data_IF_121091680496
#
_entry.id   IF_121091680496
#
_cell.length_a   1.000
_cell.length_b   1.000
_cell.length_c   1.000
_cell.angle_alpha   90.00
_cell.angle_beta   90.00
_cell.angle_gamma   90.00
#
_symmetry.space_group_name_H-M   'P 1'
#
loop_
_entity.id
_entity.type
_entity.pdbx_description
1 polymer ?
#
# COMPACT_ATOMS: atom_id res chain seq x y z
N UNK A 1 6.94 10.88 39.65
CA UNK A 1 7.44 9.94 38.08
C UNK A 1 5.76 9.64 37.46
N UNK A 2 4.91 9.26 38.71
CA UNK A 2 3.31 9.06 38.48
C UNK A 2 2.09 9.64 37.78
N UNK A 3 2.56 11.26 37.55
CA UNK A 3 1.76 11.96 37.19
C UNK A 3 1.51 11.74 35.29
N UNK A 4 2.49 11.65 34.92
CA UNK A 4 2.86 11.20 33.27
C UNK A 4 1.88 10.10 32.67
N UNK A 5 2.10 9.00 33.32
CA UNK A 5 1.41 7.81 32.96
C UNK A 5 0.01 7.73 32.69
N UNK A 6 -0.73 8.62 34.26
CA UNK A 6 -2.49 8.77 34.05
C UNK A 6 -3.04 9.56 33.10
N UNK A 7 -2.26 10.48 32.35
CA UNK A 7 -2.20 11.45 31.44
C UNK A 7 -2.77 10.88 30.00
N UNK A 8 -2.07 9.65 29.52
CA UNK A 8 -2.30 8.83 28.12
C UNK A 8 -2.64 8.00 28.40
N UNK A 9 -3.40 7.33 29.18
CA UNK A 9 -4.08 6.07 29.21
C UNK A 9 -5.47 5.82 28.26
N UNK A 10 -6.11 7.47 28.24
CA UNK A 10 -7.51 8.26 27.13
C UNK A 10 -7.03 7.72 25.91
N UNK A 11 -5.75 8.70 25.66
CA UNK A 11 -5.42 8.31 23.80
C UNK A 11 -5.00 6.93 23.38
N UNK A 12 -4.41 6.08 24.42
CA UNK A 12 -4.20 4.75 24.17
C UNK A 12 -5.12 3.72 23.52
N UNK A 13 -6.42 3.96 25.03
CA UNK A 13 -7.36 3.27 24.76
C UNK A 13 -8.18 3.34 23.36
N UNK A 14 -8.30 4.94 23.11
CA UNK A 14 -8.76 5.39 22.05
C UNK A 14 -8.12 4.79 21.04
N UNK A 15 -6.82 4.76 21.00
CA UNK A 15 -6.16 4.18 19.61
C UNK A 15 -6.29 2.81 19.40
N UNK A 16 -6.46 2.00 19.94
CA UNK A 16 -6.32 1.03 20.31
C UNK A 16 -7.60 0.30 20.02
N UNK A 17 -8.92 1.20 20.58
CA UNK A 17 -10.50 0.73 19.98
C UNK A 17 -10.68 1.09 18.52
N UNK A 18 -9.87 2.67 18.22
CA UNK A 18 -9.77 2.62 16.75
C UNK A 18 -9.17 1.35 15.69
N UNK A 19 -8.00 1.09 16.29
CA UNK A 19 -7.61 -0.74 15.03
C UNK A 19 -8.48 -1.54 15.29
N UNK A 20 -9.31 -1.78 16.76
CA UNK A 20 -10.03 -2.84 16.75
C UNK A 20 -11.15 -2.53 15.74
N UNK A 21 -11.79 -1.12 15.56
CA UNK A 21 -12.99 -0.43 14.86
C UNK A 21 -12.18 -1.20 13.05
N UNK A 22 -11.49 -0.34 12.89
CA UNK A 22 -10.40 -0.76 11.31
C UNK A 22 -10.92 -2.19 10.86
N UNK A 23 -9.89 -3.42 12.37
CA UNK A 23 -10.24 -5.00 11.93
C UNK A 23 -11.57 -5.20 11.44
N UNK A 24 -12.33 -4.70 12.27
CA UNK A 24 -13.60 -5.12 12.28
C UNK A 24 -14.51 -4.81 10.98
N UNK A 25 -14.42 -3.73 10.16
CA UNK A 25 -14.43 -3.26 8.97
C UNK A 25 -14.33 -4.24 7.98
N UNK A 26 -12.88 -4.13 7.83
CA UNK A 26 -11.95 -5.16 7.29
C UNK A 26 -12.57 -6.47 7.11
N UNK A 27 -12.87 -6.91 8.56
CA UNK A 27 -13.45 -8.50 8.74
C UNK A 27 -15.04 -8.19 7.96
N UNK A 28 -15.72 -7.53 8.16
CA UNK A 28 -17.46 -7.37 7.68
C UNK A 28 -17.21 -7.39 6.60
N UNK A 29 -15.41 -6.62 5.60
CA UNK A 29 -16.38 -6.14 3.88
C UNK A 29 -15.61 -7.73 3.61
N UNK A 30 -14.67 -8.50 3.70
CA UNK A 30 -14.31 -10.06 3.49
C UNK A 30 -15.26 -10.82 3.89
N UNK A 31 -16.44 -11.04 5.00
CA UNK A 31 -17.40 -11.72 5.17
C UNK A 31 -18.46 -11.81 4.61
N UNK A 32 -18.59 -10.15 3.90
CA UNK A 32 -20.12 -9.67 2.99
C UNK A 32 -19.20 -10.16 1.29
N UNK A 33 -18.48 -10.91 1.24
CA UNK A 33 -17.66 -10.55 0.15
C UNK A 33 -17.88 -12.05 0.69
N UNK A 34 -17.49 -13.05 1.74
CA UNK A 34 -17.71 -14.65 1.32
C UNK A 34 -19.60 -14.80 0.98
N UNK A 35 -20.07 -14.46 1.56
CA UNK A 35 -21.43 -14.31 1.60
C UNK A 35 -22.39 -14.42 0.66
N UNK A 36 -21.78 -13.26 -0.39
CA UNK A 36 -21.64 -13.28 -1.70
C UNK A 36 -21.24 -14.22 -2.45
N UNK A 37 -20.73 -14.65 -2.48
CA UNK A 37 -19.72 -15.94 -3.09
C UNK A 37 -20.61 -16.85 -3.19
N UNK A 38 -21.31 -17.40 -2.11
CA UNK A 38 -22.28 -18.43 -1.16
C UNK A 38 -23.72 -18.29 -2.62
N UNK A 39 -24.04 -17.10 -2.86
CA UNK A 39 -25.09 -16.33 -3.30
C UNK A 39 -25.05 -16.58 -5.23
N UNK A 40 -26.37 -16.41 -5.54
CA UNK A 40 -26.42 -16.10 -6.77
C UNK A 40 -26.92 -14.67 -6.83
N UNK A 41 -26.11 -13.90 -7.08
CA UNK A 41 -26.43 -12.40 -6.72
C UNK A 41 -27.54 -11.51 -7.90
N UNK A 42 -28.48 -11.09 -7.56
CA UNK A 42 -29.42 -10.44 -8.58
C UNK A 42 -29.40 -9.24 -8.01
N UNK A 43 -29.12 -7.86 -8.68
CA UNK A 43 -28.80 -6.74 -8.41
C UNK A 43 -30.29 -6.31 -8.04
N UNK A 44 -31.63 -6.87 -8.84
CA UNK A 44 -32.95 -6.38 -8.84
C UNK A 44 -33.49 -6.96 -7.11
N UNK A 45 -32.91 -7.87 -6.52
CA UNK A 45 -33.02 -8.31 -5.25
C UNK A 45 -32.15 -8.20 -4.44
N UNK A 46 -31.06 -7.81 -4.49
CA UNK A 46 -30.07 -6.92 -3.73
C UNK A 46 -29.63 -8.67 -2.92
N UNK A 47 -28.87 -8.23 -2.10
CA UNK A 47 -27.72 -9.46 -1.09
C UNK A 47 -28.49 -10.35 -0.27
N UNK A 48 -30.23 -9.48 0.42
CA UNK A 48 -30.88 -10.71 1.11
C UNK A 48 -31.97 -11.12 0.36
N UNK A 49 -32.31 -10.97 -0.85
CA UNK A 49 -33.40 -11.25 -1.95
C UNK A 49 -32.57 -12.39 -2.97
N UNK A 50 -31.51 -12.39 -3.19
CA UNK A 50 -30.79 -13.39 -4.07
C UNK A 50 -31.12 -14.52 -3.29
N UNK A 51 -30.71 -15.79 -4.32
CA UNK A 51 -31.23 -16.82 -4.06
C UNK A 51 -29.86 -17.75 -3.71
N UNK A 52 -29.47 -18.56 -2.96
CA UNK A 52 -28.61 -19.34 -2.01
C UNK A 52 -28.17 -20.41 -3.64
N UNK A 53 -26.70 -20.49 -4.24
CA UNK A 53 -26.23 -21.20 -5.07
C UNK A 53 -25.40 -22.07 -4.47
N UNK A 54 -25.32 -22.05 -2.75
CA UNK A 54 -24.05 -23.12 -2.04
C UNK A 54 -22.52 -22.93 -3.10
N UNK A 55 -22.40 -23.90 -3.12
CA UNK A 55 -20.91 -24.13 -3.40
C UNK A 55 -20.83 -24.12 -5.33
N UNK A 56 -21.91 -23.74 -5.48
CA UNK A 56 -21.96 -23.65 -7.43
C UNK A 56 -21.11 -22.37 -8.08
N UNK A 57 -20.74 -21.80 -7.68
CA UNK A 57 -19.76 -20.21 -7.85
C UNK A 57 -18.05 -20.66 -8.06
N UNK A 58 -17.90 -21.66 -6.59
CA UNK A 58 -17.09 -22.29 -6.42
C UNK A 58 -16.38 -23.56 -7.10
N UNK A 59 -17.67 -24.42 -7.74
CA UNK A 59 -17.16 -25.36 -8.20
C UNK A 59 -17.16 -25.44 -9.72
N UNK A 60 -17.99 -24.03 -10.37
CA UNK A 60 -17.55 -23.74 -11.85
C UNK A 60 -15.99 -22.95 -11.80
N UNK A 61 -15.53 -21.88 -11.07
CA UNK A 61 -14.48 -21.53 -10.96
C UNK A 61 -13.39 -22.75 -11.12
N UNK A 62 -13.42 -23.63 -9.88
CA UNK A 62 -12.65 -25.18 -9.26
C UNK A 62 -12.90 -26.09 -10.49
N UNK A 63 -13.78 -26.57 -11.28
CA UNK A 63 -14.03 -27.26 -12.00
C UNK A 63 -13.01 -26.82 -13.89
N UNK A 64 -12.95 -25.35 -14.19
CA UNK A 64 -12.23 -24.83 -14.73
C UNK A 64 -10.96 -25.14 -14.96
N UNK A 65 -10.20 -25.72 -16.66
CA UNK A 65 -8.86 -25.46 -16.33
C UNK A 65 -7.96 -24.16 -16.10
N UNK A 66 -8.51 -23.42 -16.12
CA UNK A 66 -7.98 -21.68 -15.79
C UNK A 66 -7.60 -21.55 -14.25
N UNK A 67 -8.42 -22.31 -13.61
CA UNK A 67 -8.42 -22.37 -11.81
C UNK A 67 -6.72 -22.28 -11.33
N UNK A 68 -6.14 -23.29 -12.09
CA UNK A 68 -4.87 -23.51 -11.18
C UNK A 68 -3.71 -22.38 -11.82
N UNK A 69 -4.31 -22.26 -13.56
CA UNK A 69 -3.11 -21.06 -13.94
C UNK A 69 -3.56 -19.55 -13.38
N UNK A 70 -4.86 -19.13 -13.01
CA UNK A 70 -4.67 -18.03 -12.03
C UNK A 70 -4.16 -17.76 -11.22
N UNK A 71 -4.19 -19.12 -10.78
CA UNK A 71 -3.18 -19.28 -9.43
C UNK A 71 -1.84 -19.30 -9.23
N UNK A 72 -1.29 -20.07 -10.49
CA UNK A 72 0.12 -19.73 -10.80
C UNK A 72 0.40 -18.49 -11.25
N UNK A 73 -0.05 -17.90 -12.09
CA UNK A 73 0.04 -16.75 -12.13
C UNK A 73 0.44 -15.87 -11.69
N UNK A 74 -0.42 -15.43 -10.25
CA UNK A 74 -0.96 -15.04 -9.17
C UNK A 74 0.73 -14.72 -8.47
N UNK A 75 0.84 -15.94 -8.04
CA UNK A 75 2.11 -16.49 -7.01
C UNK A 75 3.50 -15.79 -7.95
N UNK A 76 3.42 -16.34 -9.43
CA UNK A 76 4.54 -15.99 -10.38
C UNK A 76 4.70 -14.09 -10.29
N UNK A 77 3.43 -13.49 -10.19
CA UNK A 77 3.81 -12.53 -10.26
C UNK A 77 3.99 -11.74 -8.88
N UNK A 78 3.79 -12.40 -8.23
CA UNK A 78 4.13 -12.10 -6.60
C UNK A 78 5.71 -12.66 -6.29
N UNK A 79 6.20 -13.42 -6.98
CA UNK A 79 7.17 -13.77 -6.59
C UNK A 79 8.36 -12.66 -7.25
N UNK A 80 7.95 -12.25 -8.92
CA UNK A 80 8.26 -10.89 -9.09
C UNK A 80 8.87 -9.93 -8.19
N UNK A 81 7.63 -9.27 -7.57
CA UNK A 81 7.66 -8.94 -6.55
C UNK A 81 8.80 -8.81 -5.01
N UNK A 82 8.30 -9.79 -4.86
CA UNK A 82 9.27 -10.42 -3.73
C UNK A 82 10.43 -10.73 -4.03
N UNK A 83 11.10 -10.96 -5.28
CA UNK A 83 12.82 -10.63 -5.75
C UNK A 83 13.30 -9.57 -5.86
N UNK A 84 12.53 -8.68 -6.24
CA UNK A 84 12.65 -7.08 -6.70
C UNK A 84 12.68 -6.67 -4.82
N UNK A 85 11.89 -6.65 -4.19
CA UNK A 85 12.32 -6.84 -2.71
C UNK A 85 13.69 -6.88 -1.99
N UNK A 86 13.49 -8.43 -2.32
CA UNK A 86 14.93 -8.91 -1.71
C UNK A 86 16.06 -8.75 -2.12
N UNK A 87 16.10 -8.69 -3.27
CA UNK A 87 17.22 -8.60 -3.82
C UNK A 87 17.87 -7.27 -4.43
N UNK A 88 16.85 -6.03 -4.61
CA UNK A 88 17.17 -5.03 -5.58
C UNK A 88 17.22 -4.06 -3.79
N UNK A 89 16.43 -4.59 -3.14
CA UNK A 89 16.06 -4.12 -1.48
C UNK A 89 17.23 -4.65 -0.58
N UNK A 90 17.67 -5.68 -0.42
CA UNK A 90 19.17 -6.49 -0.26
C UNK A 90 20.49 -5.40 -0.48
N UNK A 91 20.17 -4.73 -1.69
CA UNK A 91 21.76 -4.49 -2.16
C UNK A 91 21.73 -2.95 -1.57
N UNK A 92 20.64 -2.43 -1.82
CA UNK A 92 20.31 -0.84 -1.93
C UNK A 92 20.13 -0.48 0.15
N UNK A 93 19.65 -1.68 1.00
CA UNK A 93 19.95 -1.94 2.61
C UNK A 93 21.38 -2.04 3.06
N UNK A 94 21.80 -2.75 2.53
CA UNK A 94 23.23 -3.23 2.61
C UNK A 94 24.37 -1.84 2.23
N UNK A 95 24.28 -1.04 1.39
CA UNK A 95 24.49 -0.12 0.99
C UNK A 95 24.23 1.42 2.00
N UNK A 96 22.81 1.43 2.31
CA UNK A 96 22.64 2.21 3.69
C UNK A 96 23.37 1.54 5.02
N UNK A 97 23.11 0.52 5.42
CA UNK A 97 24.04 0.02 6.52
C UNK A 97 25.30 0.57 6.50
N UNK A 98 26.28 0.40 5.13
CA UNK A 98 27.07 1.03 5.42
C UNK A 98 27.93 2.83 5.75
N UNK A 99 26.52 3.19 6.31
CA UNK A 99 26.41 4.51 6.19
C UNK A 99 27.24 4.81 7.68
N UNK A 100 28.53 5.40 7.98
CA UNK A 100 28.83 5.70 9.38
C UNK A 100 27.93 6.25 10.06
N UNK A 101 27.11 7.14 10.35
CA UNK A 101 26.51 7.67 10.85
C UNK A 101 25.05 7.95 10.65
N UNK A 102 24.30 7.25 12.16
CA UNK A 102 23.38 6.25 12.25
C UNK A 102 21.98 7.40 12.00
N UNK A 103 21.96 8.91 12.42
CA UNK A 103 21.55 9.61 11.20
C UNK A 103 20.90 9.83 9.76
N UNK A 104 22.36 9.96 9.56
CA UNK A 104 21.81 9.98 7.81
C UNK A 104 21.55 8.77 6.94
N UNK A 105 21.62 7.82 8.33
CA UNK A 105 21.26 6.06 7.56
C UNK A 105 19.64 6.49 7.89
N UNK A 106 19.30 7.14 8.86
CA UNK A 106 17.43 7.25 8.79
C UNK A 106 17.03 8.34 8.09
N UNK A 107 17.96 9.30 7.44
CA UNK A 107 17.46 10.07 6.37
C UNK A 107 17.67 9.59 4.80
N UNK A 108 18.25 9.18 4.55
CA UNK A 108 18.30 8.14 3.14
C UNK A 108 17.29 6.79 3.59
N UNK A 109 17.04 6.49 4.29
CA UNK A 109 15.66 5.44 4.13
C UNK A 109 15.28 5.89 4.18
N UNK A 110 14.43 7.16 4.79
CA UNK A 110 13.10 7.86 4.74
C UNK A 110 12.88 8.18 3.37
N UNK A 111 14.06 8.99 2.92
CA UNK A 111 14.05 9.58 1.24
C UNK A 111 13.84 8.23 -0.02
N UNK A 112 13.64 7.22 0.58
CA UNK A 112 13.31 5.95 -0.40
C UNK A 112 12.20 5.93 -0.11
N UNK A 113 11.12 6.46 0.68
CA UNK A 113 9.51 6.80 0.27
C UNK A 113 8.99 7.08 -1.42
N UNK A 114 10.01 8.01 -1.56
CA UNK A 114 9.49 8.99 -2.54
C UNK A 114 9.65 8.17 -3.59
N UNK A 115 10.52 7.37 -4.31
CA UNK A 115 10.33 6.12 -4.91
C UNK A 115 9.28 5.13 -5.00
N UNK A 116 9.27 4.55 -3.23
CA UNK A 116 8.25 3.76 -3.23
C UNK A 116 6.79 3.89 -3.25
N UNK A 117 6.45 5.04 -3.01
CA UNK A 117 5.08 5.32 -3.53
C UNK A 117 5.22 6.41 -4.81
N UNK A 118 6.30 6.25 -5.42
CA UNK A 118 5.73 6.50 -7.04
C UNK A 118 4.67 5.75 -7.90
N UNK A 119 4.16 6.85 -8.58
CA UNK A 119 2.75 6.14 -9.08
C UNK A 119 3.60 4.83 -10.25
N UNK A 120 1.99 3.53 -10.71
CA UNK A 120 2.26 2.98 -11.41
C UNK A 120 2.04 3.24 -12.58
N UNK A 121 1.47 4.33 -13.64
CA UNK A 121 1.58 4.86 -14.12
C UNK A 121 3.02 5.34 -15.07
N UNK A 122 3.52 6.03 -14.05
CA UNK A 122 4.83 6.84 -14.14
C UNK A 122 6.02 5.10 -14.68
N UNK A 123 5.74 4.29 -14.30
CA UNK A 123 6.72 2.95 -14.31
C UNK A 123 6.09 2.40 -15.96
N UNK A 124 4.89 2.60 -16.02
CA UNK A 124 3.94 1.79 -17.55
C UNK A 124 4.86 2.80 -18.64
N UNK A 125 4.75 4.02 -18.41
CA UNK A 125 5.06 5.01 -19.33
C UNK A 125 6.86 5.35 -19.61
N UNK A 126 7.78 4.89 -18.51
CA UNK A 126 9.21 4.96 -18.87
C UNK A 126 9.58 3.59 -19.26
N UNK A 127 8.54 2.24 -18.94
CA UNK A 127 8.90 1.01 -19.65
C UNK A 127 8.28 0.54 -20.52
N UNK A 128 8.98 0.21 -21.79
CA UNK A 128 8.52 -0.30 -22.80
C UNK A 128 7.17 -1.71 -22.76
N UNK A 129 6.46 -1.66 -23.62
CA UNK A 129 5.44 -2.73 -23.24
C UNK A 129 5.72 -4.37 -24.19
N UNK A 130 6.69 -5.00 -23.25
CA UNK A 130 6.83 -6.27 -23.76
C UNK A 130 6.29 -6.89 -22.72
N UNK A 131 5.65 -7.67 -23.85
CA UNK A 131 4.18 -8.91 -23.60
C UNK A 131 4.50 -9.82 -22.87
N UNK A 132 5.51 -9.77 -21.82
CA UNK A 132 5.69 -10.53 -20.86
C UNK A 132 6.02 -10.48 -19.78
N UNK A 133 5.78 -11.25 -18.61
CA UNK A 133 6.23 -10.72 -17.01
C UNK A 133 7.64 -10.17 -16.71
N UNK A 134 8.03 -10.13 -17.51
CA UNK A 134 9.36 -8.86 -17.14
C UNK A 134 9.32 -8.17 -17.02
N UNK A 135 8.36 -7.18 -18.40
CA UNK A 135 7.67 -6.37 -17.90
C UNK A 135 7.30 -5.43 -16.84
N UNK A 136 6.21 -6.55 -16.36
CA UNK A 136 6.05 -6.59 -14.95
C UNK A 136 6.45 -6.27 -13.43
N UNK A 137 8.03 -7.66 -13.88
CA UNK A 137 9.13 -7.45 -12.59
C UNK A 137 9.79 -5.66 -13.09
N UNK A 138 10.06 -5.47 -13.74
CA UNK A 138 10.44 -4.29 -14.22
C UNK A 138 9.87 -2.93 -13.47
N UNK A 139 8.27 -2.97 -13.94
CA UNK A 139 7.25 -1.82 -13.16
C UNK A 139 7.35 -1.96 -11.73
N UNK A 140 7.50 -2.99 -10.79
CA UNK A 140 7.41 -3.34 -9.43
C UNK A 140 8.67 -3.43 -9.16
N UNK A 141 10.01 -3.19 -9.80
CA UNK A 141 11.48 -3.44 -9.33
C UNK A 141 11.59 -2.24 -8.51
N UNK A 142 11.47 -0.78 -8.20
CA UNK A 142 11.57 0.16 -7.77
C UNK A 142 11.04 0.55 -6.49
N UNK A 143 9.67 0.50 -6.66
CA UNK A 143 8.85 0.42 -5.39
C UNK A 143 8.42 -0.64 -4.71
N UNK A 144 9.18 -1.59 -4.82
CA UNK A 144 9.25 -3.05 -3.89
C UNK A 144 10.43 -3.02 -3.62
N UNK A 145 11.94 -2.77 -4.10
CA UNK A 145 13.27 -2.70 -4.12
C UNK A 145 13.52 -1.44 -2.61
N UNK A 146 12.91 -0.48 -2.85
CA UNK A 146 13.00 0.83 -2.27
C UNK A 146 11.95 0.75 -1.08
N UNK A 147 10.85 0.24 -1.14
CA UNK A 147 10.15 -0.71 0.59
C UNK A 147 10.77 -1.20 0.89
N UNK A 148 11.12 -2.44 0.54
CA UNK A 148 12.31 -3.77 0.99
C UNK A 148 13.55 -2.64 1.95
N UNK A 149 14.23 -1.91 1.24
CA UNK A 149 15.62 -1.17 1.58
C UNK A 149 14.86 0.38 2.80
N UNK A 150 13.87 0.68 2.40
CA UNK A 150 13.56 1.99 3.35
C UNK A 150 12.91 1.15 4.97
N UNK A 151 12.54 0.09 4.70
CA UNK A 151 12.51 -1.13 6.28
C UNK A 151 13.82 -1.61 6.42
N UNK A 152 14.31 -2.30 6.15
CA UNK A 152 16.34 -2.29 6.31
C UNK A 152 16.92 -1.50 7.19
N UNK A 153 16.92 -0.57 6.68
CA UNK A 153 17.74 1.10 6.76
C UNK A 153 17.01 1.61 8.41
N UNK A 154 15.73 1.44 8.25
CA UNK A 154 14.70 1.38 9.53
C UNK A 154 15.20 0.57 10.61
N UNK A 155 14.99 -0.89 10.46
CA UNK A 155 15.26 -1.58 10.90
C UNK A 155 16.83 -1.57 11.86
N UNK A 156 17.46 -1.51 11.03
CA UNK A 156 19.45 -1.34 11.13
C UNK A 156 19.20 0.20 11.96
N UNK A 157 18.92 1.16 11.35
CA UNK A 157 18.57 2.44 12.87
C UNK A 157 18.34 2.14 14.11
N UNK A 158 16.59 1.61 14.46
CA UNK A 158 15.91 1.20 15.14
C UNK A 158 16.94 0.25 16.47
N UNK A 159 17.80 -0.43 15.65
CA UNK A 159 18.67 -1.23 16.19
C UNK A 159 20.37 -0.83 16.63
N UNK A 160 20.42 -0.29 16.26
CA UNK A 160 22.24 0.63 15.90
C UNK A 160 22.82 -0.56 15.19
N UNK A 161 22.15 -1.24 14.32
CA UNK A 161 23.16 -2.39 13.63
C UNK A 161 23.65 -1.87 12.33
N UNK A 162 24.05 -3.20 12.03
CA UNK A 162 24.72 -3.18 10.93
C UNK A 162 23.78 -4.08 9.31
N UNK A 163 25.07 -4.25 8.75
CA UNK A 163 24.48 -4.77 7.34
C UNK A 163 23.30 -6.44 7.49
N UNK A 164 23.59 -6.80 8.62
CA UNK A 164 22.77 -8.23 9.45
C UNK A 164 21.33 -7.14 9.62
N UNK A 165 21.07 -6.04 10.70
CA UNK A 165 19.87 -5.79 10.91
C UNK A 165 19.51 -5.36 9.43
N UNK A 166 19.76 -4.10 8.87
CA UNK A 166 19.50 -4.50 7.45
C UNK A 166 18.35 -5.31 6.19
N UNK A 167 19.42 -6.37 6.11
CA UNK A 167 18.89 -7.80 5.61
C UNK A 167 17.79 -8.65 6.55
N UNK A 168 17.87 -8.33 7.98
CA UNK A 168 16.47 -8.35 8.40
C UNK A 168 15.41 -7.02 8.26
N UNK A 169 15.39 -6.28 7.96
CA UNK A 169 14.58 -5.63 7.51
C UNK A 169 14.02 -5.73 6.35
N UNK A 170 14.95 -6.02 5.40
CA UNK A 170 14.57 -6.40 3.73
C UNK A 170 13.98 -8.21 4.21
N UNK A 171 13.75 -8.60 4.92
CA UNK A 171 13.61 -10.09 5.16
C UNK A 171 12.21 -9.81 5.59
N UNK A 172 11.95 -8.80 6.51
CA UNK A 172 10.45 -7.91 7.33
C UNK A 172 9.66 -7.72 6.08
N UNK A 173 10.41 -6.79 5.47
CA UNK A 173 9.31 -6.62 4.25
C UNK A 173 9.05 -7.33 3.23
N UNK A 174 10.03 -8.39 3.44
CA UNK A 174 9.58 -9.69 2.29
C UNK A 174 8.52 -10.24 2.92
N UNK A 175 8.33 -10.62 4.08
CA UNK A 175 6.91 -10.89 5.29
C UNK A 175 5.83 -10.51 5.06
N UNK A 176 5.84 -9.43 4.76
CA UNK A 176 4.49 -8.79 4.57
C UNK A 176 4.12 -8.90 3.38
N UNK A 177 4.86 -8.61 2.07
CA UNK A 177 4.76 -8.89 0.75
C UNK A 177 3.91 -10.24 0.37
N UNK A 178 4.60 -11.37 1.30
CA UNK A 178 3.91 -12.68 1.05
C UNK A 178 3.13 -12.93 1.54
N UNK A 179 2.93 -12.16 2.43
CA UNK A 179 0.98 -12.13 3.20
C UNK A 179 0.33 -12.32 2.17
N UNK A 180 0.57 -11.73 0.84
CA UNK A 180 -0.64 -11.42 -0.25
C UNK A 180 -0.15 -11.91 -1.27
N UNK A 181 0.73 -13.27 -1.29
CA UNK A 181 1.37 -14.47 -2.27
C UNK A 181 0.26 -14.41 -3.37
N UNK A 182 -1.43 -14.89 -3.43
CA UNK A 182 -1.60 -14.71 -4.40
C UNK A 182 -2.36 -13.75 -5.33
N UNK A 183 -2.41 -12.42 -4.73
CA UNK A 183 -2.74 -11.17 -5.04
C UNK A 183 -1.27 -9.85 -5.09
N UNK A 184 -1.23 -9.97 -6.62
CA UNK A 184 -0.33 -9.37 -7.03
C UNK A 184 -0.40 -7.76 -6.67
N UNK A 185 -0.02 -6.86 -7.10
CA UNK A 185 0.02 -5.22 -7.03
C UNK A 185 -1.08 -5.12 -8.34
N UNK A 186 -2.24 -5.01 -8.30
CA UNK A 186 -3.31 -4.91 -9.36
C UNK A 186 -3.43 -3.98 -10.09
N UNK A 187 -3.03 -2.37 -9.42
CA UNK A 187 -2.73 -1.15 -10.78
C UNK A 187 -1.58 -1.45 -11.65
N UNK A 188 -0.23 -1.70 -11.35
CA UNK A 188 0.81 -2.18 -12.05
C UNK A 188 -0.13 -3.37 -12.78
N UNK A 189 -0.44 -4.41 -12.54
CA UNK A 189 -1.02 -5.22 -13.36
C UNK A 189 -2.09 -5.35 -14.24
N UNK A 190 -2.96 -4.06 -14.29
CA UNK A 190 -3.96 -3.59 -15.35
C UNK A 190 -3.36 -2.33 -15.98
N UNK A 191 -2.12 -1.90 -15.75
CA UNK A 191 -1.22 -1.66 -16.67
C UNK A 191 -0.45 -2.14 -17.95
N UNK A 192 -0.56 -3.73 -17.36
CA UNK A 192 0.69 -4.77 -17.86
C UNK A 192 -0.25 -5.50 -18.88
N UNK A 193 -1.13 -5.55 -18.65
CA UNK A 193 -2.42 -6.64 -18.93
C UNK A 193 -3.38 -6.02 -20.06
N UNK A 194 -3.40 -7.27 -21.06
CA UNK A 194 -3.98 -7.11 -22.11
C UNK A 194 -4.59 -8.53 -22.37
N UNK A 195 -5.67 -8.70 -23.52
CA UNK A 195 -6.22 -9.75 -23.93
C UNK A 195 -5.08 -10.86 -24.75
N UNK A 196 -4.35 -10.47 -25.45
CA UNK A 196 -3.16 -11.30 -25.43
C UNK A 196 -2.09 -11.63 -24.95
N UNK A 197 -2.46 -11.87 -23.51
CA UNK A 197 -1.35 -11.73 -23.02
C UNK A 197 -1.96 -12.29 -21.35
N UNK A 198 -3.36 -12.88 -21.40
CA UNK A 198 -3.66 -13.40 -20.00
C UNK A 198 -3.07 -14.60 -20.11
N UNK A 199 -2.58 -15.29 -21.19
CA UNK A 199 -2.10 -16.52 -20.06
C UNK A 199 -1.05 -16.31 -19.35
N UNK A 200 -0.26 -15.25 -18.89
CA UNK A 200 0.72 -15.57 -17.94
C UNK A 200 0.59 -14.16 -16.80
N UNK A 201 -0.72 -13.48 -17.37
CA UNK A 201 -0.77 -11.67 -16.14
C UNK A 201 -2.06 -12.16 -15.47
N UNK A 202 -3.12 -12.95 -16.17
CA UNK A 202 -4.51 -13.01 -15.23
C UNK A 202 -4.37 -13.79 -14.26
N UNK A 203 -4.49 -13.19 -13.29
CA UNK A 203 -4.35 -13.84 -11.92
C UNK A 203 -6.06 -13.71 -11.23
N UNK A 204 -6.06 -14.71 -9.58
CA UNK A 204 -7.23 -14.23 -9.72
C UNK A 204 -7.75 -12.96 -9.56
N UNK A 205 -7.34 -12.23 -8.98
CA UNK A 205 -7.26 -10.64 -8.44
C UNK A 205 -7.72 -9.90 -9.71
N UNK A 206 -7.48 -10.35 -10.88
CA UNK A 206 -7.41 -9.12 -12.26
C UNK A 206 -8.82 -10.29 -12.70
N UNK A 207 -9.11 -11.75 -12.37
CA UNK A 207 -9.95 -11.97 -13.03
C UNK A 207 -11.14 -12.12 -12.36
N UNK A 208 -11.07 -11.66 -10.96
CA UNK A 208 -12.19 -11.21 -9.85
C UNK A 208 -12.49 -10.08 -10.68
N UNK A 209 -11.65 -9.29 -10.82
CA UNK A 209 -12.25 -7.66 -11.56
C UNK A 209 -12.98 -7.40 -12.78
N UNK A 210 -12.65 -8.32 -13.71
CA UNK A 210 -13.04 -8.52 -15.24
C UNK A 210 -14.59 -9.18 -14.55
N UNK A 211 -14.36 -10.01 -14.32
CA UNK A 211 -15.47 -11.16 -13.92
C UNK A 211 -16.64 -10.26 -13.47
N UNK A 212 -16.58 -9.91 -12.46
CA UNK A 212 -17.05 -8.81 -11.31
C UNK A 212 -17.83 -7.47 -12.41
N UNK A 213 -16.95 -6.67 -12.18
CA UNK A 213 -17.14 -5.06 -12.77
C UNK A 213 -17.24 -5.14 -14.28
N UNK A 214 -16.46 -5.60 -15.15
CA UNK A 214 -16.87 -5.99 -16.66
C UNK A 214 -18.13 -6.51 -17.45
N UNK A 215 -17.84 -8.28 -16.66
CA UNK A 215 -19.14 -8.72 -17.02
C UNK A 215 -20.04 -9.10 -16.01
N UNK A 216 -20.24 -8.55 -14.77
CA UNK A 216 -20.89 -8.24 -14.07
C UNK A 216 -21.65 -9.60 -13.28
N UNK A 217 -20.72 -10.48 -13.41
CA UNK A 217 -20.93 -11.89 -12.39
C UNK A 217 -20.11 -11.56 -11.52
N UNK A 218 -20.90 -10.94 -10.65
CA UNK A 218 -20.09 -10.70 -8.81
C UNK A 218 -20.23 -11.67 -7.91
N UNK A 219 -21.27 -12.94 -8.11
CA UNK A 219 -21.03 -13.93 -7.26
C UNK A 219 -19.85 -14.80 -7.73
N UNK A 220 -19.32 -14.82 -8.81
CA UNK A 220 -18.46 -15.90 -9.49
C UNK A 220 -17.04 -14.96 -9.09
N UNK A 221 -17.04 -13.87 -8.77
CA UNK A 221 -15.80 -12.78 -8.84
C UNK A 221 -15.31 -12.80 -7.20
N UNK A 222 -16.80 -12.94 -6.55
CA UNK A 222 -16.13 -12.89 -5.12
C UNK A 222 -16.05 -14.23 -4.81
N UNK A 223 -16.23 -15.26 -5.50
CA UNK A 223 -15.70 -17.24 -5.09
C UNK A 223 -14.18 -16.70 -5.22
N UNK A 224 -13.75 -16.34 -6.18
CA UNK A 224 -12.39 -15.81 -6.98
C UNK A 224 -11.77 -15.24 -5.60
N UNK A 225 -11.86 -14.25 -5.45
CA UNK A 225 -11.42 -13.20 -4.17
C UNK A 225 -11.76 -14.38 -2.90
N UNK A 226 -13.00 -14.97 -2.21
CA UNK A 226 -12.85 -15.75 -1.28
C UNK A 226 -11.64 -16.63 -1.10
N UNK A 227 -11.79 -17.32 -2.00
CA UNK A 227 -10.39 -18.57 -2.02
C UNK A 227 -9.58 -17.94 -2.16
N UNK A 228 -8.62 -16.75 -2.91
CA UNK A 228 -7.28 -16.11 -2.98
C UNK A 228 -7.19 -15.75 -0.62
N UNK A 229 -8.53 -14.79 -1.07
CA UNK A 229 -8.27 -13.96 0.61
C UNK A 229 -7.86 -15.24 1.85
N UNK A 230 -8.97 -16.61 1.43
CA UNK A 230 -9.12 -17.80 2.33
C UNK A 230 -7.43 -18.31 2.63
N UNK A 231 -6.70 -18.79 1.48
CA UNK A 231 -5.49 -19.44 1.33
C UNK A 231 -4.62 -18.37 1.77
N UNK A 232 -4.69 -16.93 1.07
CA UNK A 232 -3.94 -15.79 1.46
C UNK A 232 -3.78 -15.38 3.45
N UNK A 233 -4.81 -16.10 3.57
CA UNK A 233 -4.83 -15.93 5.36
C UNK A 233 -4.01 -17.30 5.79
N UNK A 234 -4.28 -18.34 5.53
CA UNK A 234 -3.93 -19.23 6.02
C UNK A 234 -2.24 -19.43 6.32
N UNK A 235 -1.85 -18.52 4.42
CA UNK A 235 -0.57 -18.27 5.14
C UNK A 235 0.54 -16.93 5.24
N UNK A 236 -0.93 -15.70 5.80
CA UNK A 236 -0.73 -14.53 6.72
C UNK A 236 -0.30 -14.96 8.17
N UNK A 237 -1.00 -15.99 8.53
CA UNK A 237 -1.19 -15.95 10.01
C UNK A 237 0.53 -16.93 10.68
N UNK A 238 1.00 -17.66 10.09
CA UNK A 238 2.30 -17.82 10.14
C UNK A 238 3.55 -16.82 9.79
N UNK A 239 2.95 -16.46 9.08
CA UNK A 239 4.09 -14.86 8.63
C UNK A 239 4.01 -14.21 9.52
N UNK A 240 2.90 -13.82 10.14
CA UNK A 240 2.48 -13.18 10.83
C UNK A 240 2.79 -12.99 12.42
N UNK A 241 3.20 -14.76 12.95
CA UNK A 241 3.76 -15.25 13.73
C UNK A 241 5.08 -15.35 13.97
N UNK A 242 5.84 -15.14 12.76
CA UNK A 242 7.51 -15.02 12.07
C UNK A 242 7.88 -13.91 12.50
N UNK A 243 7.02 -12.53 11.68
CA UNK A 243 7.03 -11.31 11.61
C UNK A 243 7.05 -10.63 13.53
N UNK A 244 6.03 -11.13 14.15
CA UNK A 244 6.16 -10.55 15.31
C UNK A 244 7.03 -11.25 16.37
N UNK A 245 7.99 -12.23 15.94
CA UNK A 245 9.10 -12.52 16.82
C UNK A 245 10.37 -11.87 16.34
N UNK A 246 10.68 -11.50 14.97
CA UNK A 246 11.48 -10.70 14.14
C UNK A 246 11.47 -9.41 14.62
N UNK A 247 10.21 -8.64 15.30
CA UNK A 247 10.50 -7.45 15.40
C UNK A 247 10.89 -6.80 16.02
N UNK A 248 11.94 -5.87 16.14
CA UNK A 248 13.02 -5.32 17.17
C UNK A 248 12.55 -4.90 18.47
N UNK A 249 12.71 -4.91 19.96
CA UNK A 249 12.49 -4.40 21.17
C UNK A 249 12.30 -3.03 20.83
N UNK A 250 11.35 -2.20 21.45
CA UNK A 250 11.12 -0.70 21.21
C UNK A 250 12.64 -0.57 20.61
N UNK A 251 12.92 0.86 20.35
CA UNK A 251 14.18 1.23 20.39
C UNK A 251 14.41 2.65 21.82
N UNK A 252 15.70 2.00 22.31
CA UNK A 252 16.04 3.23 23.81
C UNK A 252 16.33 4.51 23.07
N UNK A 253 16.67 4.53 22.41
CA UNK A 253 17.75 5.81 21.41
C UNK A 253 18.18 6.10 20.12
N UNK A 254 17.27 6.30 19.19
CA UNK A 254 17.69 6.99 17.69
C UNK A 254 18.69 8.00 17.71
N UNK A 255 20.15 7.90 17.43
CA UNK A 255 20.78 9.13 17.02
C UNK A 255 20.23 10.37 15.78
N UNK A 256 20.01 11.48 15.62
CA UNK A 256 19.44 11.58 14.44
C UNK A 256 20.16 12.91 13.88
N UNK A 257 21.71 13.13 14.87
CA UNK A 257 22.44 14.34 14.01
C UNK A 257 22.71 13.67 12.32
N UNK A 258 22.08 14.72 11.62
CA UNK A 258 22.18 14.67 9.78
C UNK A 258 21.01 14.03 9.05
N UNK A 259 20.26 13.09 9.96
CA UNK A 259 19.22 12.51 9.14
C UNK A 259 18.06 13.72 8.33
N UNK A 260 17.69 15.12 8.67
CA UNK A 260 16.99 16.24 8.26
C UNK A 260 17.90 16.44 7.11
N UNK A 261 19.03 16.91 6.82
CA UNK A 261 19.46 17.48 5.94
C UNK A 261 19.64 15.84 4.90
N UNK A 262 20.10 15.10 5.65
CA UNK A 262 20.00 14.05 4.49
C UNK A 262 18.63 13.35 3.98
N UNK A 263 17.78 13.15 4.47
CA UNK A 263 16.57 13.33 3.74
C UNK A 263 15.80 14.58 3.15
N UNK A 264 16.19 15.42 3.16
CA UNK A 264 15.53 16.43 2.43
C UNK A 264 16.33 16.59 1.03
N UNK A 265 17.79 16.31 1.44
CA UNK A 265 18.69 16.45 0.34
C UNK A 265 18.40 15.58 -1.06
N UNK A 266 18.28 14.23 -0.54
CA UNK A 266 18.17 12.98 -0.88
C UNK A 266 17.19 13.09 -1.81
N UNK A 267 15.85 13.25 -1.05
CA UNK A 267 14.35 13.51 -1.67
C UNK A 267 14.35 14.93 -2.30
N UNK A 268 15.30 15.75 -2.69
CA UNK A 268 15.39 16.82 -3.82
C UNK A 268 15.70 16.36 -4.87
N UNK A 269 16.75 15.45 -4.79
CA UNK A 269 17.65 15.00 -6.10
C UNK A 269 16.59 14.11 -6.82
N UNK A 270 15.94 13.20 -5.56
CA UNK A 270 14.76 12.40 -6.32
C UNK A 270 13.74 13.02 -7.19
N UNK A 271 12.90 14.46 -6.67
CA UNK A 271 12.32 14.67 -7.31
C UNK A 271 12.32 15.72 -8.70
N UNK A 272 13.58 15.92 -8.28
CA UNK A 272 14.73 16.37 -10.16
C UNK A 272 15.13 15.44 -10.28
N UNK A 273 15.26 14.08 -10.02
CA UNK A 273 15.32 13.48 -10.76
C UNK A 273 13.84 12.64 -11.48
N UNK A 274 12.84 12.99 -11.10
CA UNK A 274 11.70 12.60 -11.57
C UNK A 274 11.44 13.90 -12.28
N UNK A 275 11.52 14.52 -12.32
CA UNK A 275 11.33 15.71 -13.22
C UNK A 275 12.21 16.39 -13.94
N UNK A 276 13.19 15.22 -14.34
CA UNK A 276 13.93 15.19 -15.57
C UNK A 276 13.18 13.72 -16.72
N UNK A 277 13.15 13.07 -15.90
CA UNK A 277 12.15 11.95 -16.35
C UNK A 277 10.82 12.44 -17.35
N UNK A 278 10.19 13.04 -15.99
CA UNK A 278 9.00 13.77 -16.99
C UNK A 278 8.93 14.68 -18.10
N UNK A 279 9.99 15.70 -17.41
CA UNK A 279 10.06 16.34 -18.83
C UNK A 279 9.33 17.65 -18.85
N UNK A 280 9.42 19.28 -18.36
CA UNK A 280 8.68 20.34 -17.85
C UNK A 280 8.41 21.06 -18.75
N UNK A 281 7.66 20.68 -19.57
CA UNK A 281 6.76 21.47 -20.75
C UNK A 281 5.45 21.60 -20.37
N UNK A 282 5.00 22.55 -20.19
CA UNK A 282 3.08 22.99 -19.88
C UNK A 282 2.76 23.24 -18.48
N UNK A 283 1.65 23.77 -18.44
CA UNK A 283 1.39 24.24 -16.60
C UNK A 283 0.42 22.94 -16.68
N UNK A 284 0.28 22.82 -15.42
CA UNK A 284 -0.25 21.61 -14.89
C UNK A 284 -1.94 21.94 -14.62
N UNK A 285 -3.09 21.21 -15.15
CA UNK A 285 -4.51 21.59 -15.28
C UNK A 285 -4.78 21.20 -13.32
N UNK A 286 -4.52 21.58 -12.85
CA UNK A 286 -5.00 21.45 -11.37
C UNK A 286 -6.81 21.53 -11.47
N UNK A 287 -7.34 20.09 -11.25
CA UNK A 287 -8.51 20.48 -10.39
C UNK A 287 -8.96 20.56 -9.18
N UNK A 288 -10.02 21.50 -8.85
CA UNK A 288 -10.20 21.56 -7.03
C UNK A 288 -10.40 20.23 -6.31
N UNK A 289 -11.10 19.36 -6.92
CA UNK A 289 -11.47 18.04 -6.27
C UNK A 289 -10.33 16.97 -6.65
N UNK A 290 -9.10 17.19 -7.23
CA UNK A 290 -8.17 16.86 -7.36
C UNK A 290 -6.90 16.85 -6.60
N UNK A 291 -7.66 18.52 -6.02
CA UNK A 291 -6.03 18.79 -4.67
C UNK A 291 -6.93 17.78 -3.19
N UNK A 292 -8.44 18.32 -3.17
CA UNK A 292 -8.93 17.74 -1.81
C UNK A 292 -9.49 15.94 -1.87
N UNK A 293 -9.58 15.19 -2.69
CA UNK A 293 -9.45 13.88 -2.45
C UNK A 293 -8.41 13.40 -1.68
N UNK A 294 -6.99 13.35 -2.54
CA UNK A 294 -6.06 13.22 -2.10
C UNK A 294 -5.64 13.52 -0.52
N UNK A 295 -6.14 15.27 -0.12
CA UNK A 295 -6.08 15.57 1.19
C UNK A 295 -6.57 15.02 2.25
N UNK A 296 -8.15 14.11 2.08
CA UNK A 296 -9.04 13.66 2.42
C UNK A 296 -8.75 12.08 3.22
N UNK A 297 -8.41 11.65 2.11
CA UNK A 297 -7.17 10.64 1.89
C UNK A 297 -6.58 10.27 3.10
N UNK A 298 -5.57 11.81 2.95
CA UNK A 298 -4.17 11.71 3.82
C UNK A 298 -4.70 11.74 5.22
N UNK A 299 -6.39 12.27 5.53
CA UNK A 299 -6.58 12.48 7.05
C UNK A 299 -6.67 11.19 7.68
N UNK A 300 -7.59 10.33 6.67
CA UNK A 300 -7.87 8.97 7.09
C UNK A 300 -6.43 8.20 7.20
N UNK A 301 -5.45 8.03 6.56
CA UNK A 301 -4.34 8.01 6.44
C UNK A 301 -3.64 7.76 7.58
N UNK A 302 -3.66 8.91 8.63
CA UNK A 302 -3.05 9.94 9.71
C UNK A 302 -4.06 9.56 10.83
N UNK A 303 -5.25 9.18 10.69
CA UNK A 303 -6.29 8.41 11.64
C UNK A 303 -5.97 6.49 11.33
N UNK A 304 -5.48 5.95 10.92
CA UNK A 304 -5.24 4.87 10.81
C UNK A 304 -3.71 4.68 11.25
N UNK A 305 -2.85 5.57 11.07
CA UNK A 305 -1.25 5.77 11.72
C UNK A 305 -1.82 5.97 13.28
N UNK A 306 -2.59 6.39 13.58
CA UNK A 306 -3.07 6.70 15.14
C UNK A 306 -3.42 5.24 15.42
N UNK A 307 -4.05 4.85 14.86
CA UNK A 307 -5.02 3.59 15.65
C UNK A 307 -3.94 2.15 15.46
N UNK A 308 -2.35 2.31 14.44
CA UNK A 308 -1.88 1.56 14.81
C UNK A 308 -0.53 1.61 16.09
N UNK A 309 -0.23 2.94 16.22
CA UNK A 309 0.59 3.49 17.28
C UNK A 309 -0.09 3.21 18.76
N UNK A 310 -1.52 2.85 18.60
CA UNK A 310 -2.09 2.32 19.75
C UNK A 310 -1.96 0.70 19.84
N UNK A 311 -0.79 0.02 19.18
CA UNK A 311 -1.07 -1.49 19.35
C UNK A 311 -0.35 -1.56 20.52
N UNK A 312 -1.42 -2.48 21.59
CA UNK A 312 -0.43 -2.82 22.68
C UNK A 312 0.74 -3.22 22.41
N UNK A 313 0.88 -4.45 21.54
CA UNK A 313 1.97 -5.36 21.45
C UNK A 313 2.86 -5.27 19.88
N UNK A 314 3.64 -5.86 19.81
CA UNK A 314 4.11 -6.45 18.24
C UNK A 314 3.37 -7.10 17.52
N UNK A 315 2.57 -7.99 18.39
CA UNK A 315 1.63 -9.61 17.83
C UNK A 315 0.59 -8.59 17.35
N UNK A 316 -0.23 -7.40 18.36
CA UNK A 316 -1.42 -7.02 17.43
C UNK A 316 -0.82 -6.15 16.45
N UNK A 317 0.33 -5.31 15.91
CA UNK A 317 0.95 -5.23 14.85
C UNK A 317 1.11 -5.86 14.11
N UNK A 318 1.71 -7.20 13.94
CA UNK A 318 1.63 -8.67 13.15
C UNK A 318 0.03 -9.10 12.51
N UNK A 319 -0.83 -9.14 13.49
CA UNK A 319 -2.38 -9.44 13.54
C UNK A 319 -2.91 -8.43 12.60
N UNK A 320 -2.58 -7.21 12.71
CA UNK A 320 -3.60 -6.33 11.97
C UNK A 320 -3.03 -5.98 10.77
N UNK A 321 -1.76 -7.06 10.32
CA UNK A 321 -1.03 -6.80 9.09
C UNK A 321 -1.34 -7.97 8.31
N UNK A 322 -1.17 -9.03 8.86
CA UNK A 322 -2.33 -10.52 8.65
C UNK A 322 -3.52 -9.83 8.08
N UNK A 323 -4.64 -9.59 8.83
CA UNK A 323 -5.51 -9.44 8.96
C UNK A 323 -6.55 -8.39 7.44
N UNK A 324 -5.47 -7.44 7.37
CA UNK A 324 -5.59 -6.15 6.31
C UNK A 324 -4.81 -6.65 5.42
N UNK A 325 -3.57 -7.15 5.14
CA UNK A 325 -3.42 -7.76 3.76
C UNK A 325 -3.67 -8.88 2.86
N UNK A 326 -4.25 -9.75 4.01
CA UNK A 326 -5.06 -11.17 3.11
C UNK A 326 -6.42 -10.77 3.05
N UNK A 327 -6.99 -10.07 3.82
CA UNK A 327 -8.49 -10.02 3.63
C UNK A 327 -9.24 -8.47 3.12
N UNK A 328 -8.06 -7.41 2.36
CA UNK A 328 -7.80 -6.16 2.15
C UNK A 328 -7.92 -6.53 0.70
N UNK A 329 -8.51 -5.82 0.01
CA UNK A 329 -8.60 -5.38 -0.71
C UNK A 329 -9.98 -6.79 -1.67
N UNK A 330 -10.95 -6.57 -1.41
CA UNK A 330 -12.15 -7.52 -2.12
C UNK A 330 -12.94 -6.76 -2.97
N UNK A 331 -12.81 -6.17 -3.35
CA UNK A 331 -13.01 -5.15 -4.30
C UNK A 331 -14.59 -5.43 -4.74
N UNK A 332 -15.03 -6.47 -5.20
CA UNK A 332 -16.19 -7.05 -4.89
C UNK A 332 -16.99 -6.61 -4.50
N UNK A 333 -16.61 -7.13 -3.01
CA UNK A 333 -17.15 -6.45 -2.10
C UNK A 333 -17.56 -4.71 -1.58
N UNK A 334 -16.12 -4.39 -1.58
CA UNK A 334 -16.09 -3.00 -1.22
C UNK A 334 -17.25 -2.01 -2.38
N UNK A 335 -16.84 -2.51 -3.61
CA UNK A 335 -18.02 -1.89 -4.79
C UNK A 335 -18.90 -2.08 -4.27
N UNK A 336 -19.42 -3.33 -4.21
CA UNK A 336 -21.04 -3.55 -3.54
C UNK A 336 -21.41 -2.90 -2.50
N UNK A 337 -20.53 -2.75 -1.54
CA UNK A 337 -21.40 -2.00 -0.18
C UNK A 337 -21.33 -0.45 -0.52
N UNK A 338 -19.90 -0.01 -1.41
CA UNK A 338 -20.15 1.40 -1.70
C UNK A 338 -21.68 1.73 -2.49
N UNK A 339 -21.84 0.57 -3.32
CA UNK A 339 -23.09 0.54 -4.42
C UNK A 339 -24.29 0.91 -3.51
N UNK A 340 -24.24 0.21 -2.64
CA UNK A 340 -25.89 -0.03 -1.75
C UNK A 340 -25.65 1.72 -0.29
N UNK A 341 -24.66 1.97 0.11
CA UNK A 341 -24.47 2.72 0.76
C UNK A 341 -24.40 4.35 -0.09
N UNK A 342 -24.91 4.03 -1.56
CA UNK A 342 -24.99 5.45 -2.42
C UNK A 342 -23.79 6.02 -2.53
N UNK A 343 -22.09 5.30 -2.32
CA UNK A 343 -20.96 6.18 -2.18
C UNK A 343 -20.49 6.17 -3.18
N UNK A 344 -20.89 5.67 -4.65
CA UNK A 344 -20.74 6.16 -5.88
C UNK A 344 -21.03 7.11 -6.01
N UNK A 345 -19.50 7.90 -7.29
CA UNK A 345 -19.61 9.28 -7.31
C UNK A 345 -19.03 10.46 -5.82
N UNK A 346 -18.90 9.70 -5.31
CA UNK A 346 -18.13 10.54 -3.87
C UNK A 346 -16.97 10.29 -3.38
N UNK A 347 -16.31 10.48 -2.72
CA UNK A 347 -14.73 10.64 -2.36
C UNK A 347 -14.70 9.45 -1.59
N UNK A 348 -15.71 9.05 -0.46
CA UNK A 348 -15.28 8.38 0.76
C UNK A 348 -14.95 6.75 0.52
N UNK A 349 -15.56 6.46 -0.90
CA UNK A 349 -14.63 5.11 -0.95
C UNK A 349 -12.89 4.87 -0.68
N UNK A 350 -12.70 6.36 -1.66
CA UNK A 350 -10.83 6.47 -2.18
C UNK A 350 -10.64 6.82 -0.76
N UNK A 351 -11.72 7.76 0.39
CA UNK A 351 -10.94 8.43 1.51
C UNK A 351 -10.68 6.97 2.63
N UNK A 352 -11.37 6.19 2.30
CA UNK A 352 -11.28 5.09 3.74
C UNK A 352 -10.48 4.28 3.05
N UNK A 353 -10.83 3.80 1.74
CA UNK A 353 -9.75 2.38 1.17
C UNK A 353 -8.24 3.07 0.77
N UNK A 354 -7.67 4.26 0.55
CA UNK A 354 -6.33 4.48 0.17
C UNK A 354 -5.40 4.43 1.32
N UNK A 355 -5.85 4.29 2.36
CA UNK A 355 -4.94 3.79 3.61
C UNK A 355 -4.65 2.58 3.76
N UNK A 356 -5.83 1.93 3.34
CA UNK A 356 -5.81 0.14 3.04
C UNK A 356 -5.27 -0.49 2.44
N UNK A 357 -4.75 0.37 1.55
CA UNK A 357 -4.19 -0.47 0.09
C UNK A 357 -2.85 -0.76 0.68
N UNK A 358 -2.63 -2.05 -0.04
CA UNK A 358 -0.91 -3.12 0.51
C UNK A 358 -0.13 -1.90 0.87
N UNK A 359 0.24 -1.34 -0.49
CA UNK A 359 1.62 -0.93 -0.20
C UNK A 359 1.54 0.23 0.93
N UNK A 360 0.50 0.87 1.01
CA UNK A 360 -0.04 2.26 1.59
C UNK A 360 0.34 1.45 3.69
N UNK A 361 -0.42 0.43 3.31
CA UNK A 361 -0.79 -0.44 4.99
C UNK A 361 0.37 -0.52 5.33
N UNK A 362 1.43 -1.22 4.14
CA UNK A 362 2.65 -2.11 5.01
C UNK A 362 3.62 -0.85 5.73
N UNK A 363 3.90 0.26 4.51
CA UNK A 363 4.97 1.37 5.15
C UNK A 363 3.83 1.90 6.44
N UNK A 364 2.78 2.01 6.43
CA UNK A 364 2.21 2.41 7.76
C UNK A 364 2.73 1.66 8.92
N UNK A 365 2.90 0.34 8.74
CA UNK A 365 3.00 -0.65 9.73
C UNK A 365 4.28 -0.60 10.10
N UNK A 366 5.38 -0.46 8.92
CA UNK A 366 6.70 0.12 9.14
C UNK A 366 7.26 1.04 9.95
N UNK A 367 6.50 2.06 10.03
CA UNK A 367 6.64 3.36 10.40
C UNK A 367 6.25 3.22 11.76
N UNK A 368 5.14 2.62 12.10
CA UNK A 368 4.46 2.61 13.42
C UNK A 368 5.50 1.69 14.75
N UNK A 369 6.46 0.91 13.71
CA UNK A 369 7.45 0.24 14.43
C UNK A 369 8.36 1.35 15.48
N UNK A 370 8.51 2.97 14.70
CA UNK A 370 8.98 3.79 15.17
C UNK A 370 8.43 4.30 16.20
N UNK A 371 7.59 4.08 16.39
CA UNK A 371 6.02 5.25 17.00
C UNK A 371 6.55 5.16 18.68
N UNK A 372 6.60 6.33 19.24
CA UNK A 372 7.12 6.93 20.81
C UNK A 372 5.93 7.78 20.99
N UNK A 373 5.64 8.01 22.20
CA UNK A 373 4.49 8.35 22.67
C UNK A 373 5.25 10.24 22.60
N UNK A 374 6.10 10.56 22.50
CA UNK A 374 6.75 11.75 22.17
C UNK A 374 6.02 12.08 20.86
N UNK A 375 6.05 11.08 19.63
CA UNK A 375 6.30 10.80 17.90
C UNK A 375 4.72 10.96 17.47
N UNK A 376 4.19 10.56 18.60
CA UNK A 376 2.78 10.08 17.43
C UNK A 376 2.26 11.51 16.81
N UNK A 377 2.23 12.16 17.09
CA UNK A 377 1.30 13.64 16.02
C UNK A 377 2.21 13.65 14.99
N UNK A 378 3.65 13.71 14.68
CA UNK A 378 4.18 14.06 13.57
C UNK A 378 4.48 11.90 12.72
N UNK A 379 3.93 11.17 13.62
CA UNK A 379 3.89 10.14 12.72
C UNK A 379 2.52 9.99 12.02
N UNK A 380 1.29 10.37 12.65
CA UNK A 380 0.46 10.92 11.74
C UNK A 380 0.24 11.84 11.04
N UNK A 381 0.96 12.28 11.45
CA UNK A 381 1.03 13.72 9.69
C UNK A 381 1.86 13.47 8.72
N UNK A 382 3.14 12.23 9.25
CA UNK A 382 4.11 11.30 8.15
C UNK A 382 2.61 10.29 7.51
N UNK A 383 2.13 9.85 8.46
CA UNK A 383 1.39 8.48 7.74
C UNK A 383 -0.03 9.50 6.52
N UNK A 384 -0.17 10.68 7.32
CA UNK A 384 -1.38 11.44 5.98
C UNK A 384 -0.39 11.74 4.87
N UNK A 385 0.30 12.27 4.85
CA UNK A 385 1.01 12.55 4.07
C UNK A 385 1.27 11.41 2.92
N UNK A 386 1.92 10.02 3.29
CA UNK A 386 2.21 9.01 2.55
C UNK A 386 0.54 8.33 1.82
N UNK A 387 -0.21 8.34 2.39
CA UNK A 387 -1.24 8.19 1.97
C UNK A 387 -2.11 9.20 1.28
N UNK A 388 -1.36 10.51 1.14
CA UNK A 388 -2.09 11.76 0.28
C UNK A 388 -1.44 12.00 -1.01
N UNK A 389 0.25 10.97 -1.08
CA UNK A 389 0.74 10.94 -1.92
C UNK A 389 0.83 9.90 -2.42
N UNK A 390 -0.18 8.62 -1.92
CA UNK A 390 -0.86 7.36 -2.86
C UNK A 390 -1.48 8.01 -3.30
N UNK A 391 -2.82 8.57 -2.88
CA UNK A 391 -3.94 8.41 -3.56
C UNK A 391 -4.10 10.17 -4.85
N UNK A 392 -2.74 10.80 -4.79
CA UNK A 392 -2.59 11.77 -5.42
C UNK A 392 -2.53 10.80 -6.83
N UNK A 393 -1.12 10.04 -7.22
CA UNK A 393 -1.20 9.20 -7.96
C UNK A 393 -2.13 8.03 -8.24
N UNK A 394 -2.80 7.26 -7.44
CA UNK A 394 -3.92 6.50 -7.93
C UNK A 394 -4.48 6.67 -8.74
N UNK A 395 -4.65 5.83 -10.08
CA UNK A 395 -5.52 5.95 -10.84
C UNK A 395 -7.07 4.84 -10.83
N UNK A 396 -6.24 3.68 -9.50
CA UNK A 396 -7.18 2.61 -9.73
C UNK A 396 -8.56 2.84 -8.75
N UNK A 397 -8.39 3.50 -7.69
CA UNK A 397 -9.57 3.59 -7.10
C UNK A 397 -11.06 4.75 -7.92
N UNK A 398 -10.34 5.90 -7.98
CA UNK A 398 -11.24 6.80 -8.96
C UNK A 398 -11.62 5.93 -10.57
N UNK A 399 -10.86 5.25 -10.95
CA UNK A 399 -11.86 4.46 -11.89
C UNK A 399 -12.67 3.47 -11.59
N UNK A 400 -12.64 2.81 -10.39
CA UNK A 400 -13.85 2.06 -9.26
C UNK A 400 -15.03 3.09 -9.25
N UNK A 401 -15.13 4.20 -8.76
CA UNK A 401 -16.31 4.66 -7.76
C UNK A 401 -16.39 6.08 -8.10
N UNK A 402 -15.33 6.50 -9.40
CA UNK A 402 -15.80 8.14 -9.97
C UNK A 402 -16.34 7.73 -11.46
N UNK A 403 -17.48 7.98 -11.93
CA UNK A 403 -17.96 8.29 -13.10
C UNK A 403 -18.19 9.61 -13.62
N UNK A 404 -17.82 10.66 -12.77
CA UNK A 404 -17.86 11.90 -13.07
C UNK A 404 -16.29 12.35 -13.74
N UNK A 405 -16.24 13.42 -15.30
CA UNK A 405 -15.02 13.47 -15.80
C UNK A 405 -14.43 14.71 -14.58
N UNK A 406 -15.04 15.51 -14.33
CA UNK A 406 -15.25 16.73 -12.91
C UNK A 406 -14.24 16.34 -12.28
N UNK A 407 -14.55 15.31 -11.14
CA UNK A 407 -14.30 14.32 -9.80
C UNK A 407 -13.24 13.74 -10.22
N UNK A 408 -12.25 14.03 -11.58
CA UNK A 408 -11.49 12.29 -11.83
C UNK A 408 -10.19 13.00 -10.60
N UNK A 409 -9.09 12.26 -10.13
CA UNK A 409 -7.84 12.68 -10.30
C UNK A 409 -6.55 12.56 -10.59
N UNK A 410 -5.43 13.33 -10.39
CA UNK A 410 -4.41 13.32 -10.89
C UNK A 410 -4.48 11.91 -11.67
N UNK A 411 -3.95 10.78 -10.84
CA UNK A 411 -3.90 9.65 -11.20
C UNK A 411 -4.27 8.87 -12.34
N UNK A 412 -5.94 9.27 -12.36
CA UNK A 412 -6.51 8.46 -13.63
C UNK A 412 -6.56 9.75 -14.88
N UNK A 413 -6.11 11.10 -14.39
CA UNK A 413 -5.98 12.30 -15.82
C UNK A 413 -4.52 11.64 -16.59
N UNK A 414 -3.68 11.62 -15.24
CA UNK A 414 -2.18 11.00 -16.00
C UNK A 414 -2.62 9.43 -16.91
N UNK A 415 -3.03 8.48 -16.35
CA UNK A 415 -3.32 7.25 -17.21
C UNK A 415 -3.59 7.34 -18.58
N UNK A 416 -4.90 8.40 -18.60
CA UNK A 416 -5.23 8.51 -20.06
C UNK A 416 -4.47 9.48 -20.55
N UNK A 417 -3.86 10.45 -20.55
CA UNK A 417 -3.17 11.59 -21.31
C UNK A 417 -1.66 10.52 -21.74
N UNK A 418 -1.36 9.18 -20.91
CA UNK A 418 0.18 8.25 -21.29
C UNK A 418 -0.44 7.06 -22.07
N UNK A 419 -2.14 6.62 -22.00
CA UNK A 419 -2.58 5.73 -23.12
C UNK A 419 -3.04 6.51 -24.40
N UNK A 420 -3.59 7.84 -24.05
CA UNK A 420 -3.93 8.22 -25.40
C UNK A 420 -2.64 9.07 -26.18
N UNK A 421 -1.44 8.86 -25.77
CA UNK A 421 -0.60 9.28 -26.75
C UNK A 421 -0.37 11.08 -26.56
N UNK A 422 -1.36 11.65 -26.19
CA UNK A 422 -1.66 13.14 -26.41
C UNK A 422 -0.61 13.98 -25.90
N UNK A 423 -0.18 13.26 -25.08
CA UNK A 423 1.28 14.36 -23.87
C UNK A 423 1.05 12.82 -22.51
N UNK A 424 2.34 12.37 -22.99
CA UNK A 424 2.03 11.53 -22.07
C UNK A 424 3.12 11.41 -20.88
N UNK A 425 4.40 12.84 -20.96
CA UNK A 425 5.11 13.68 -20.27
C UNK A 425 4.73 14.27 -19.34
N UNK A 426 3.70 15.28 -20.10
CA UNK A 426 3.05 15.95 -19.14
C UNK A 426 1.64 15.48 -18.08
N UNK A 427 1.19 14.28 -18.56
CA UNK A 427 0.46 13.29 -17.17
C UNK A 427 1.30 12.47 -16.67
N UNK A 428 2.52 12.20 -16.89
CA UNK A 428 3.61 11.65 -15.92
C UNK A 428 4.07 12.95 -14.98
N UNK A 429 4.56 13.71 -15.12
CA UNK A 429 4.69 14.68 -14.34
C UNK A 429 3.86 15.26 -13.53
N UNK A 430 2.59 15.27 -13.66
CA UNK A 430 1.14 15.53 -13.31
C UNK A 430 0.78 14.77 -12.20
N UNK A 431 1.02 13.76 -12.28
CA UNK A 431 0.99 12.24 -11.33
C UNK A 431 2.36 12.02 -10.37
N UNK A 432 3.38 12.53 -11.12
CA UNK A 432 4.34 12.09 -10.03
C UNK A 432 4.98 13.36 -9.11
N UNK A 433 4.99 14.66 -9.67
CA UNK A 433 5.43 15.13 -9.06
C UNK A 433 4.92 16.04 -8.07
N UNK A 434 3.81 15.54 -7.93
CA UNK A 434 2.79 16.20 -6.06
C UNK A 434 3.43 15.08 -5.56
N UNK A 435 2.78 14.02 -5.93
CA UNK A 435 3.02 12.69 -4.86
C UNK A 435 5.04 12.61 -4.38
N UNK A 436 5.33 12.50 -5.46
CA UNK A 436 6.66 13.14 -4.81
C UNK A 436 6.80 13.76 -3.93
N UNK A 437 6.84 15.18 -3.97
CA UNK A 437 6.59 16.06 -2.70
C UNK A 437 6.09 15.90 -1.46
N UNK A 438 5.03 15.02 -1.52
CA UNK A 438 4.37 14.81 -0.61
C UNK A 438 5.09 13.96 -0.22
N UNK A 439 5.64 12.85 -0.87
CA UNK A 439 6.36 11.39 -0.15
C UNK A 439 7.85 12.09 0.96
N UNK A 440 8.38 13.14 -0.24
CA UNK A 440 9.58 13.96 0.16
C UNK A 440 8.89 14.66 1.70
N UNK A 441 8.08 15.32 1.77
CA UNK A 441 7.41 15.91 2.86
C UNK A 441 7.60 14.79 3.76
N UNK A 442 6.79 13.84 3.71
CA UNK A 442 6.55 12.38 4.71
C UNK A 442 7.80 11.98 4.80
N UNK A 443 8.95 11.83 4.48
CA UNK A 443 10.37 11.38 4.52
C UNK A 443 10.93 12.08 5.18
N UNK A 444 10.92 13.72 5.13
CA UNK A 444 11.50 14.11 5.99
C UNK A 444 11.00 14.48 7.36
N UNK A 445 9.49 14.67 7.77
CA UNK A 445 8.68 14.02 9.07
C UNK A 445 8.93 12.80 9.69
N UNK A 446 9.44 12.04 8.98
CA UNK A 446 9.70 10.42 9.55
C UNK A 446 11.29 10.66 10.03
N UNK A 447 12.17 11.28 9.06
CA UNK A 447 13.61 11.76 9.79
C UNK A 447 13.51 12.15 11.04
N UNK A 448 12.80 13.36 10.83
CA UNK A 448 12.69 14.43 12.18
C UNK A 448 11.88 13.19 13.57
N UNK A 449 11.46 12.30 13.47
CA UNK A 449 11.34 11.52 14.65
C UNK A 449 12.71 10.62 15.28
N UNK A 450 13.19 10.62 14.38
CA UNK A 450 14.53 10.01 15.05
C UNK A 450 15.30 11.26 15.90
N UNK A 451 15.14 12.46 15.90
CA UNK A 451 15.85 13.99 16.29
C UNK A 451 15.40 14.12 17.86
N UNK A 452 14.78 12.88 18.48
CA UNK A 452 14.60 13.59 19.91
C UNK A 452 15.79 13.69 20.72
N UNK A 453 15.86 15.05 21.03
CA UNK A 453 17.27 14.97 22.05
C UNK A 453 16.85 13.97 23.25
N UNK A 454 17.72 13.89 23.60
CA UNK A 454 17.93 13.56 25.19
C UNK A 454 17.21 14.66 26.51
N UNK A 455 16.34 14.00 26.92
CA UNK A 455 15.61 15.13 27.79
C UNK A 455 16.78 15.24 28.50
N UNK A 456 17.37 16.81 28.99
CA UNK A 456 18.17 16.94 30.08
C UNK A 456 18.26 16.21 31.43
N UNK A 457 18.61 14.97 31.37
CA UNK A 457 19.14 14.76 32.72
C UNK A 457 19.53 16.04 33.45
N UNK A 458 19.25 16.83 34.55
CA UNK A 458 19.64 17.26 35.70
C UNK A 458 19.76 16.90 36.84
#
# INVERSE_FOLDING_TARGET
>A
MEGGYRRQWPLFWFSFALLIFVLLGVLYVALFGAVLAFKDYQALHGMAGSPWAGYANFSSLMGGQTFLALMGNGALLKLCELAAALVGGGVLAMLIACIPHGGVRVGVSAALLVPALAPAVLFAALLPETGNAYAYFLRSLVPCACFAAFTGGMIAALRNGGVVDALLGVALAGLLLAMRLLSPDLPTLLLAQNPLNYTWSDALISYSYRTGLIQTDYSGAAAAQALASGAQLLLALPLAALFARILPARPTRLEARGALPAAALLSVLLIAIIALACGLEGALPLNSTGIILPLLAGLAGGVLMLALTGAPSRKWLAISAALVLSLGGNEMAEYLLARIFGWINTPWPIVLLSPLEPRVFSLLVVMALSAREQNRAWLCLAGALVTAAYAWGDFYLPMLYIMRVDQLNAGYMARQMVFSGENPLLGMAYCALPAAALSALAAVLHARLGVCEPANVK
#
